data_IF_480753033460
#
_entry.id   IF_480753033460
#
_cell.length_a   1.000
_cell.length_b   1.000
_cell.length_c   1.000
_cell.angle_alpha   90.00
_cell.angle_beta   90.00
_cell.angle_gamma   90.00
#
_symmetry.space_group_name_H-M   'P 1'
#
loop_
_entity.id
_entity.type
_entity.pdbx_description
1 polymer ?
2 non-polymer ?
3 non-polymer ?
4 non-polymer ?
5 non-polymer ?
6 water ?
#
# COMPACT_ATOMS: atom_id res chain seq x y z
N UNK A 1 -4.05 1.62 -10.40
CA UNK A 1 -3.96 2.12 -11.77
C UNK A 1 -3.14 1.35 -12.82
N UNK A 2 -3.82 0.90 -13.87
CA UNK A 2 -2.93 0.39 -14.95
C UNK A 2 -2.32 1.53 -15.77
N UNK A 3 -2.93 2.73 -15.81
CA UNK A 3 -2.35 3.76 -16.72
C UNK A 3 -2.16 5.14 -16.10
N UNK A 4 -1.34 5.99 -16.75
CA UNK A 4 -1.10 7.37 -16.24
C UNK A 4 -2.42 8.14 -16.15
N UNK A 5 -3.31 7.97 -17.14
CA UNK A 5 -4.60 8.66 -17.21
C UNK A 5 -5.45 8.38 -15.98
N UNK A 6 -5.22 7.26 -15.28
CA UNK A 6 -6.01 6.93 -14.07
C UNK A 6 -5.80 7.99 -13.00
N UNK A 7 -4.58 8.48 -12.88
CA UNK A 7 -4.21 9.51 -11.88
C UNK A 7 -3.26 10.48 -12.55
N UNK A 8 -3.77 11.46 -13.29
CA UNK A 8 -2.89 12.31 -14.11
C UNK A 8 -1.84 13.04 -13.28
N UNK A 9 -2.19 13.44 -12.06
CA UNK A 9 -1.38 14.23 -11.13
C UNK A 9 -0.67 13.36 -10.12
N UNK A 10 -0.73 12.06 -10.30
CA UNK A 10 -0.20 11.12 -9.33
C UNK A 10 1.19 10.64 -9.68
N UNK A 11 1.46 9.38 -9.36
CA UNK A 11 2.81 8.79 -9.44
C UNK A 11 2.68 7.31 -9.78
N UNK A 12 3.81 6.74 -10.17
CA UNK A 12 3.94 5.28 -10.30
C UNK A 12 4.50 4.66 -9.02
N UNK A 13 3.78 3.72 -8.48
CA UNK A 13 4.35 2.76 -7.53
C UNK A 13 5.23 1.82 -8.32
N UNK A 14 6.39 1.48 -7.78
CA UNK A 14 7.35 0.62 -8.47
C UNK A 14 8.31 1.43 -9.31
N UNK A 15 8.41 1.13 -10.58
CA UNK A 15 9.30 1.89 -11.48
C UNK A 15 8.58 2.06 -12.80
N UNK A 16 8.29 3.31 -13.17
CA UNK A 16 7.65 3.59 -14.45
C UNK A 16 8.38 2.94 -15.61
N UNK A 17 9.69 2.78 -15.51
CA UNK A 17 10.46 2.21 -16.61
C UNK A 17 10.20 0.70 -16.78
N UNK A 18 9.51 0.06 -15.85
CA UNK A 18 9.25 -1.38 -15.92
C UNK A 18 7.75 -1.64 -16.00
N UNK A 19 7.21 -1.92 -17.20
CA UNK A 19 5.77 -2.11 -17.33
C UNK A 19 5.20 -3.21 -16.46
N UNK A 20 6.02 -4.16 -16.04
CA UNK A 20 5.51 -5.30 -15.24
C UNK A 20 5.66 -5.08 -13.74
N UNK A 21 6.27 -3.98 -13.34
CA UNK A 21 6.43 -3.69 -11.88
C UNK A 21 6.11 -2.22 -11.66
N UNK A 22 4.95 -1.80 -12.16
CA UNK A 22 4.49 -0.40 -11.96
C UNK A 22 2.98 -0.38 -11.86
N UNK A 23 2.51 0.50 -10.97
CA UNK A 23 1.05 0.68 -10.74
C UNK A 23 0.83 2.18 -10.50
N UNK A 24 -0.08 2.76 -11.27
CA UNK A 24 -0.38 4.21 -11.11
C UNK A 24 -1.19 4.41 -9.83
N UNK A 25 -0.90 5.49 -9.11
CA UNK A 25 -1.61 5.80 -7.89
C UNK A 25 -1.80 7.31 -7.76
N UNK A 26 -2.58 7.66 -6.76
CA UNK A 26 -3.02 9.06 -6.53
C UNK A 26 -1.97 9.88 -5.80
N UNK A 27 -0.92 9.31 -5.28
CA UNK A 27 0.07 10.08 -4.52
C UNK A 27 0.77 11.06 -5.46
N UNK A 28 0.90 12.33 -5.06
CA UNK A 28 1.51 13.32 -5.93
C UNK A 28 3.04 13.18 -5.88
N UNK A 29 3.78 13.70 -6.88
CA UNK A 29 5.24 13.44 -6.96
C UNK A 29 5.98 13.89 -5.71
N UNK A 30 5.73 15.07 -5.21
CA UNK A 30 6.49 15.56 -4.05
C UNK A 30 6.19 14.70 -2.82
N UNK A 31 4.97 14.24 -2.67
CA UNK A 31 4.62 13.37 -1.52
C UNK A 31 5.31 12.01 -1.65
N UNK A 32 5.42 11.50 -2.86
CA UNK A 32 6.11 10.22 -3.03
C UNK A 32 7.58 10.36 -2.65
N UNK A 33 8.20 11.48 -3.01
CA UNK A 33 9.62 11.72 -2.65
C UNK A 33 9.74 11.88 -1.13
N UNK A 34 8.79 12.55 -0.48
CA UNK A 34 8.79 12.66 0.99
C UNK A 34 8.73 11.25 1.61
N UNK A 35 7.82 10.42 1.15
CA UNK A 35 7.70 9.06 1.68
C UNK A 35 9.02 8.34 1.48
N UNK A 36 9.64 8.46 0.33
CA UNK A 36 10.92 7.77 0.04
C UNK A 36 11.97 8.08 1.08
N UNK A 37 12.08 9.34 1.49
CA UNK A 37 13.21 9.73 2.35
C UNK A 37 12.86 9.72 3.84
N UNK A 38 11.59 9.69 4.22
CA UNK A 38 11.16 9.76 5.61
C UNK A 38 10.77 8.39 6.17
N UNK A 39 10.43 7.44 5.31
CA UNK A 39 9.99 6.11 5.75
C UNK A 39 11.20 5.20 5.58
N UNK A 40 11.85 4.88 6.69
CA UNK A 40 13.20 4.32 6.64
C UNK A 40 13.26 2.82 6.75
N UNK A 41 12.16 2.14 6.85
CA UNK A 41 12.05 0.70 6.76
C UNK A 41 10.92 0.35 5.82
N UNK A 42 10.96 -0.86 5.33
CA UNK A 42 9.91 -1.34 4.41
C UNK A 42 8.54 -1.34 5.12
N UNK A 43 8.53 -1.77 6.39
CA UNK A 43 7.24 -1.80 7.09
C UNK A 43 6.68 -0.38 7.23
N UNK A 44 7.50 0.59 7.65
CA UNK A 44 6.99 1.95 7.81
C UNK A 44 6.51 2.49 6.46
N UNK A 45 7.29 2.24 5.41
CA UNK A 45 6.86 2.72 4.10
C UNK A 45 5.52 2.07 3.69
N UNK A 46 5.37 0.79 3.92
CA UNK A 46 4.11 0.09 3.55
C UNK A 46 2.93 0.73 4.26
N UNK A 47 3.07 0.96 5.56
CA UNK A 47 1.94 1.48 6.36
C UNK A 47 1.64 2.93 5.99
N UNK A 48 2.67 3.71 5.65
CA UNK A 48 2.46 5.08 5.21
C UNK A 48 1.77 5.11 3.85
N UNK A 49 2.27 4.31 2.90
CA UNK A 49 1.60 4.16 1.63
C UNK A 49 0.12 3.80 1.83
N UNK A 50 -0.14 2.85 2.74
CA UNK A 50 -1.53 2.44 2.97
C UNK A 50 -2.40 3.64 3.31
N UNK A 51 -1.92 4.56 4.18
CA UNK A 51 -2.69 5.74 4.58
C UNK A 51 -2.85 6.76 3.43
N UNK A 52 -1.88 6.85 2.53
CA UNK A 52 -2.05 7.70 1.33
C UNK A 52 -3.01 7.10 0.33
N UNK A 53 -3.12 5.78 0.27
CA UNK A 53 -3.82 5.10 -0.83
C UNK A 53 -5.23 4.69 -0.45
N UNK A 54 -5.52 4.46 0.81
CA UNK A 54 -6.82 3.96 1.27
C UNK A 54 -7.30 4.81 2.40
N UNK A 55 -8.49 5.38 2.27
CA UNK A 55 -9.09 6.17 3.35
C UNK A 55 -9.20 5.27 4.57
N UNK A 56 -9.12 5.85 5.75
CA UNK A 56 -9.28 5.06 7.00
C UNK A 56 -10.64 4.32 7.02
N UNK A 57 -11.69 4.90 6.46
CA UNK A 57 -12.98 4.20 6.45
C UNK A 57 -12.90 2.95 5.60
N UNK A 58 -12.14 2.98 4.51
CA UNK A 58 -11.93 1.81 3.67
C UNK A 58 -11.06 0.79 4.42
N UNK A 59 -10.00 1.23 5.08
CA UNK A 59 -9.15 0.31 5.85
C UNK A 59 -10.00 -0.43 6.88
N UNK A 60 -10.91 0.25 7.54
CA UNK A 60 -11.72 -0.31 8.62
C UNK A 60 -12.57 -1.49 8.17
N UNK A 61 -12.94 -1.54 6.89
CA UNK A 61 -13.84 -2.58 6.37
C UNK A 61 -13.14 -3.44 5.37
N UNK A 62 -11.83 -3.43 5.32
CA UNK A 62 -11.04 -4.18 4.36
C UNK A 62 -9.91 -4.97 5.02
N UNK A 63 -9.34 -5.85 4.24
CA UNK A 63 -8.04 -6.46 4.57
C UNK A 63 -7.48 -7.06 3.31
N UNK A 64 -6.32 -7.72 3.38
CA UNK A 64 -5.67 -8.17 2.14
C UNK A 64 -6.45 -9.27 1.44
N UNK A 65 -6.99 -10.20 2.18
CA UNK A 65 -7.68 -11.36 1.59
C UNK A 65 -9.15 -11.07 1.35
N UNK A 66 -9.71 -10.07 1.95
CA UNK A 66 -11.14 -9.81 1.89
C UNK A 66 -11.94 -10.84 2.67
N UNK A 67 -11.49 -11.14 3.88
CA UNK A 67 -12.15 -12.13 4.78
C UNK A 67 -12.28 -11.56 6.18
N UNK A 68 -13.43 -11.71 6.75
CA UNK A 68 -13.63 -11.40 8.18
C UNK A 68 -14.97 -11.83 8.67
N UNK A 69 -15.25 -11.51 9.94
CA UNK A 69 -16.36 -12.10 10.70
C UNK A 69 -17.72 -11.83 10.10
N UNK A 70 -17.91 -10.68 9.49
CA UNK A 70 -19.12 -10.36 8.72
C UNK A 70 -18.75 -9.77 7.37
N UNK A 71 -17.65 -10.25 6.80
CA UNK A 71 -17.13 -9.84 5.52
C UNK A 71 -16.17 -8.66 5.60
N UNK A 72 -15.22 -8.66 4.73
CA UNK A 72 -14.30 -7.57 4.52
C UNK A 72 -14.09 -7.46 3.04
N UNK A 73 -13.94 -6.25 2.55
CA UNK A 73 -13.54 -6.06 1.14
C UNK A 73 -12.05 -6.31 1.01
N UNK A 74 -11.65 -6.88 -0.09
CA UNK A 74 -10.24 -6.96 -0.39
C UNK A 74 -9.69 -5.57 -0.68
N UNK A 75 -8.54 -5.24 -0.09
CA UNK A 75 -7.82 -4.03 -0.53
C UNK A 75 -7.48 -4.20 -2.01
N UNK A 76 -7.65 -3.15 -2.80
CA UNK A 76 -7.46 -3.26 -4.26
C UNK A 76 -6.21 -4.05 -4.59
N UNK A 77 -6.33 -5.22 -5.29
CA UNK A 77 -5.16 -6.05 -5.45
C UNK A 77 -4.06 -5.44 -6.28
N UNK A 78 -4.40 -4.70 -7.33
CA UNK A 78 -3.32 -4.11 -8.15
C UNK A 78 -2.56 -3.08 -7.31
N UNK A 79 -3.25 -2.28 -6.53
CA UNK A 79 -2.54 -1.30 -5.67
C UNK A 79 -1.64 -2.01 -4.68
N UNK A 80 -2.07 -3.10 -4.11
CA UNK A 80 -1.21 -3.88 -3.20
C UNK A 80 0.05 -4.40 -3.92
N UNK A 81 -0.12 -4.91 -5.15
CA UNK A 81 1.05 -5.29 -5.95
C UNK A 81 1.97 -4.08 -6.16
N UNK A 82 1.41 -2.94 -6.40
CA UNK A 82 2.22 -1.73 -6.52
C UNK A 82 3.02 -1.45 -5.26
N UNK A 83 2.41 -1.58 -4.08
CA UNK A 83 3.16 -1.45 -2.83
C UNK A 83 4.32 -2.46 -2.78
N UNK A 84 4.05 -3.73 -3.10
CA UNK A 84 5.09 -4.73 -3.12
C UNK A 84 6.26 -4.28 -4.00
N UNK A 85 5.93 -3.86 -5.22
CA UNK A 85 7.00 -3.44 -6.16
C UNK A 85 7.76 -2.23 -5.63
N UNK A 86 7.04 -1.27 -5.05
CA UNK A 86 7.67 -0.05 -4.52
C UNK A 86 8.66 -0.40 -3.42
N UNK A 87 8.26 -1.30 -2.52
CA UNK A 87 9.12 -1.74 -1.41
C UNK A 87 10.30 -2.53 -1.95
N UNK A 88 10.09 -3.33 -2.98
CA UNK A 88 11.19 -4.06 -3.60
C UNK A 88 12.25 -3.09 -4.15
N UNK A 89 11.80 -2.11 -4.93
CA UNK A 89 12.78 -1.19 -5.51
C UNK A 89 13.48 -0.37 -4.43
N UNK A 90 12.82 -0.02 -3.33
CA UNK A 90 13.48 0.79 -2.29
C UNK A 90 14.37 -0.07 -1.39
N UNK A 91 13.89 -1.24 -0.96
CA UNK A 91 14.50 -1.98 0.13
C UNK A 91 14.91 -3.40 -0.25
N UNK A 92 14.54 -3.88 -1.39
CA UNK A 92 14.86 -5.27 -1.73
C UNK A 92 14.12 -6.37 -0.98
N UNK A 93 12.89 -6.19 -0.67
CA UNK A 93 12.15 -7.17 0.14
C UNK A 93 12.18 -8.58 -0.49
N UNK A 94 12.22 -9.58 0.41
CA UNK A 94 12.13 -11.01 0.11
C UNK A 94 10.69 -11.48 0.28
N UNK A 95 10.44 -12.73 -0.06
CA UNK A 95 9.12 -13.33 0.15
C UNK A 95 8.77 -13.35 1.62
N UNK A 96 9.73 -13.71 2.47
CA UNK A 96 9.49 -13.68 3.93
C UNK A 96 9.14 -12.26 4.40
N UNK A 97 9.89 -11.30 3.95
CA UNK A 97 9.60 -9.89 4.31
C UNK A 97 8.20 -9.54 3.93
N UNK A 98 7.81 -9.87 2.69
CA UNK A 98 6.50 -9.48 2.19
C UNK A 98 5.38 -10.11 3.01
N UNK A 99 5.53 -11.38 3.39
CA UNK A 99 4.51 -12.00 4.25
C UNK A 99 4.31 -11.21 5.52
N UNK A 100 5.45 -10.86 6.11
CA UNK A 100 5.35 -10.06 7.36
C UNK A 100 4.74 -8.62 7.19
N UNK A 101 5.16 -7.98 6.07
CA UNK A 101 4.58 -6.66 5.74
C UNK A 101 3.07 -6.81 5.57
N UNK A 102 2.62 -7.85 4.91
CA UNK A 102 1.18 -8.11 4.79
C UNK A 102 0.54 -8.26 6.17
N UNK A 103 1.17 -9.00 7.09
CA UNK A 103 0.64 -9.11 8.45
C UNK A 103 0.50 -7.72 9.06
N UNK A 104 1.47 -6.84 8.85
CA UNK A 104 1.42 -5.49 9.43
C UNK A 104 0.28 -4.67 8.80
N UNK A 105 0.09 -4.79 7.49
CA UNK A 105 -1.06 -4.12 6.83
C UNK A 105 -2.36 -4.62 7.42
N UNK A 106 -2.52 -5.92 7.57
CA UNK A 106 -3.76 -6.45 8.11
C UNK A 106 -3.97 -5.97 9.55
N UNK A 107 -2.91 -5.90 10.35
CA UNK A 107 -3.03 -5.36 11.72
C UNK A 107 -3.48 -3.93 11.71
N UNK A 108 -2.98 -3.14 10.79
CA UNK A 108 -3.39 -1.72 10.68
C UNK A 108 -4.86 -1.63 10.31
N UNK A 109 -5.33 -2.48 9.42
CA UNK A 109 -6.77 -2.50 9.06
C UNK A 109 -7.63 -2.89 10.28
N UNK A 110 -7.17 -3.86 11.07
CA UNK A 110 -7.89 -4.23 12.30
C UNK A 110 -7.90 -3.06 13.28
N UNK A 111 -6.81 -2.32 13.41
CA UNK A 111 -6.77 -1.18 14.32
C UNK A 111 -7.75 -0.12 13.81
N UNK A 112 -7.83 0.11 12.50
CA UNK A 112 -8.78 1.10 11.92
C UNK A 112 -10.21 0.72 12.32
N UNK A 113 -10.54 -0.55 12.27
CA UNK A 113 -11.86 -1.01 12.66
C UNK A 113 -12.09 -0.79 14.17
N UNK A 114 -11.14 -1.17 15.00
CA UNK A 114 -11.33 -1.04 16.46
C UNK A 114 -11.54 0.43 16.85
N UNK A 115 -10.81 1.32 16.18
CA UNK A 115 -10.89 2.76 16.56
C UNK A 115 -12.31 3.29 16.35
N UNK A 116 -13.05 2.69 15.45
CA UNK A 116 -14.44 3.16 15.19
C UNK A 116 -15.42 2.66 16.26
N UNK A 117 -15.01 1.73 17.11
CA UNK A 117 -15.97 1.10 18.06
C UNK A 117 -15.93 1.91 19.36
#
# INVERSE_FOLDING_TARGET
>A
GNSEEDYPNGTWLGDENNPEMRVRCAIIPSDMLHISTNCRTAEKMALTLLDYLFHREVQAVSNLSGQGKHGKKQLDPLTIYGIRCHLFYKFGITESDWYRIKQSIDSKCRTAWRRKQR
#
